data_IF_993346967801
#
_entry.id   IF_993346967801
#
_cell.length_a   1.000
_cell.length_b   1.000
_cell.length_c   1.000
_cell.angle_alpha   90.00
_cell.angle_beta   90.00
_cell.angle_gamma   90.00
#
_symmetry.space_group_name_H-M   'P 1'
#
loop_
_entity.id
_entity.type
_entity.pdbx_description
1 polymer ?
#
# COMPACT_ATOMS: atom_id res chain seq x y z
N UNK A 1 -4.42 -10.59 6.89
CA UNK A 1 -3.62 -9.95 6.52
C UNK A 1 -2.84 -10.62 4.81
N UNK A 2 -2.22 -10.34 4.03
CA UNK A 2 -1.97 -10.52 2.38
C UNK A 2 -0.31 -11.09 2.98
N UNK A 3 -0.39 -11.09 0.90
CA UNK A 3 1.16 -11.03 0.83
C UNK A 3 1.68 -10.43 0.01
N UNK A 4 2.73 -9.40 0.04
CA UNK A 4 3.44 -8.81 -0.89
C UNK A 4 4.68 -9.61 -2.15
N UNK A 5 4.29 -9.74 -3.09
CA UNK A 5 4.92 -10.86 -4.10
C UNK A 5 5.90 -9.92 -5.18
N UNK A 6 7.00 -10.03 -5.42
CA UNK A 6 8.10 -9.46 -6.41
C UNK A 6 8.56 -10.38 -7.09
N UNK A 7 8.03 -10.05 -8.15
CA UNK A 7 8.67 -11.07 -9.51
C UNK A 7 9.85 -10.46 -10.01
N UNK A 8 10.57 -11.43 -10.49
CA UNK A 8 11.78 -11.64 -10.85
C UNK A 8 11.78 -10.35 -12.37
N UNK A 9 10.81 -9.68 -12.66
CA UNK A 9 10.56 -8.82 -14.07
C UNK A 9 10.78 -7.29 -13.09
N UNK A 10 10.31 -7.08 -11.75
CA UNK A 10 10.91 -6.36 -10.83
C UNK A 10 9.01 -5.89 -11.10
N UNK A 11 7.88 -6.20 -11.42
CA UNK A 11 6.41 -5.89 -11.24
C UNK A 11 6.04 -6.53 -9.75
N UNK A 12 5.77 -6.15 -8.64
CA UNK A 12 5.08 -6.10 -7.82
C UNK A 12 3.11 -6.23 -7.66
N UNK A 13 2.98 -7.45 -6.63
CA UNK A 13 1.50 -7.61 -6.47
C UNK A 13 1.28 -7.76 -5.22
N UNK A 14 0.42 -7.52 -4.71
CA UNK A 14 -0.42 -8.05 -3.50
C UNK A 14 -1.46 -9.32 -3.85
N UNK A 15 -1.34 -10.16 -2.94
CA UNK A 15 -2.33 -11.26 -3.01
C UNK A 15 -3.27 -10.83 -1.24
N UNK A 16 -4.60 -11.05 -1.12
CA UNK A 16 -5.21 -10.37 -0.05
C UNK A 16 -6.22 -11.83 -0.01
N UNK A 17 -6.16 -12.99 0.42
CA UNK A 17 -6.97 -13.95 0.29
C UNK A 17 -6.99 -14.99 -1.06
N UNK A 18 -7.84 -14.81 -1.55
CA UNK A 18 -7.33 -15.44 -3.82
C UNK A 18 -7.52 -14.11 -3.90
N UNK A 19 -8.18 -12.88 -3.90
CA UNK A 19 -7.86 -11.84 -4.84
C UNK A 19 -6.44 -11.54 -5.18
N UNK A 20 -5.72 -11.13 -6.04
CA UNK A 20 -4.42 -10.61 -6.78
C UNK A 20 -4.62 -8.96 -7.30
N UNK A 21 -3.76 -8.19 -6.90
CA UNK A 21 -3.91 -6.74 -6.95
C UNK A 21 -2.53 -6.35 -7.60
N UNK A 22 -2.37 -5.94 -8.37
CA UNK A 22 -1.22 -5.00 -9.31
C UNK A 22 -0.90 -4.37 -8.79
N UNK A 23 0.69 -3.99 -8.06
CA UNK A 23 0.52 -2.64 -7.56
C UNK A 23 1.93 -1.74 -8.41
N UNK A 24 0.90 -0.45 -8.24
CA UNK A 24 1.60 0.61 -9.32
C UNK A 24 2.23 1.46 -8.25
N UNK A 25 3.28 2.36 -8.52
CA UNK A 25 4.02 3.81 -8.12
C UNK A 25 2.59 5.03 -7.94
N UNK A 26 2.39 5.52 -6.87
CA UNK A 26 1.41 6.15 -6.85
C UNK A 26 2.13 7.83 -7.16
N UNK A 27 1.06 8.66 -7.12
CA UNK A 27 1.54 10.11 -7.85
C UNK A 27 2.41 10.40 -6.45
N UNK A 28 3.67 11.42 -7.38
CA UNK A 28 4.73 11.57 -6.14
C UNK A 28 4.25 12.67 -5.58
N UNK A 29 4.11 12.86 -4.46
CA UNK A 29 3.61 13.91 -3.40
C UNK A 29 4.80 15.22 -3.42
N UNK A 30 4.38 16.42 -3.66
CA UNK A 30 5.52 17.36 -3.58
C UNK A 30 5.59 17.99 -2.13
N UNK A 31 4.68 18.39 -1.46
CA UNK A 31 4.73 18.47 -0.15
C UNK A 31 4.82 17.51 1.29
N UNK A 32 5.30 18.49 1.84
CA UNK A 32 5.64 17.99 3.21
C UNK A 32 4.35 16.80 3.66
N UNK A 33 4.30 15.20 4.16
CA UNK A 33 3.55 14.53 4.72
C UNK A 33 4.24 14.00 5.63
N UNK A 34 3.27 13.68 7.31
CA UNK A 34 3.67 12.78 8.02
C UNK A 34 2.46 12.52 8.69
N UNK A 35 2.82 11.09 8.89
CA UNK A 35 2.13 9.99 9.97
C UNK A 35 2.23 10.34 11.21
N UNK A 36 0.95 10.12 12.38
CA UNK A 36 1.07 10.19 13.67
C UNK A 36 0.27 9.29 14.00
N UNK A 37 0.42 9.07 15.42
CA UNK A 37 -0.52 8.04 16.27
C UNK A 37 -0.94 9.21 16.99
N UNK A 38 -1.98 9.00 17.26
CA UNK A 38 -3.11 9.69 18.52
C UNK A 38 -4.25 8.66 19.08
N UNK A 39 -3.66 8.29 19.97
CA UNK A 39 -4.50 7.46 21.56
C UNK A 39 -5.34 8.64 22.09
N UNK A 40 -6.52 8.71 21.86
CA UNK A 40 -7.96 9.56 22.80
C UNK A 40 -8.00 9.27 23.60
N UNK A 41 -8.14 7.93 24.48
CA UNK A 41 -8.34 7.46 25.40
C UNK A 41 -7.02 7.87 26.70
N UNK A 42 -5.30 7.86 26.48
CA UNK A 42 -4.83 7.65 27.18
C UNK A 42 -4.03 9.37 26.76
N UNK A 43 -4.72 9.86 25.98
CA UNK A 43 -4.39 11.27 25.80
C UNK A 43 -3.05 11.51 25.07
N UNK A 44 -2.20 10.29 24.41
CA UNK A 44 -0.88 10.48 23.85
C UNK A 44 -0.91 10.62 22.10
N UNK A 45 0.34 11.20 22.14
CA UNK A 45 0.17 11.96 20.95
C UNK A 45 1.61 11.28 20.35
N UNK A 46 2.34 10.71 19.23
CA UNK A 46 3.23 11.01 18.83
C UNK A 46 3.52 10.46 17.46
N UNK A 47 4.58 11.17 16.81
CA UNK A 47 4.99 11.59 15.41
C UNK A 47 5.78 9.86 15.08
N UNK A 48 5.00 9.50 13.95
CA UNK A 48 6.05 8.41 13.85
C UNK A 48 6.63 8.91 12.04
N UNK A 49 6.83 10.09 11.88
CA UNK A 49 7.28 10.34 10.63
C UNK A 49 6.80 10.80 9.52
N UNK A 50 7.70 11.45 8.46
CA UNK A 50 7.37 11.75 7.26
C UNK A 50 7.63 10.44 6.12
N UNK A 51 6.53 10.32 4.96
CA UNK A 51 6.39 9.73 4.12
C UNK A 51 6.29 10.47 2.65
N UNK A 52 6.77 9.70 1.91
CA UNK A 52 7.13 10.57 0.70
C UNK A 52 6.17 9.52 -0.61
N UNK A 53 6.42 8.19 -0.32
CA UNK A 53 6.27 7.33 -1.95
C UNK A 53 4.57 6.41 -1.42
N UNK A 54 3.96 6.67 -2.54
CA UNK A 54 2.61 5.84 -2.78
C UNK A 54 2.75 4.81 -3.48
N UNK A 55 1.81 3.55 -3.26
CA UNK A 55 1.76 2.54 -3.40
C UNK A 55 0.11 2.34 -3.89
N UNK A 56 -0.38 2.14 -5.44
CA UNK A 56 -1.31 2.04 -5.71
C UNK A 56 -2.20 0.76 -5.90
N UNK A 57 -2.73 0.19 -5.32
CA UNK A 57 -3.35 -1.39 -5.61
C UNK A 57 -4.25 -1.31 -6.24
N UNK A 58 -4.02 -1.75 -7.39
CA UNK A 58 -5.31 -2.04 -8.48
C UNK A 58 -5.51 -3.91 -8.83
N UNK A 59 -6.83 -4.24 -9.04
CA UNK A 59 -6.98 -5.49 -8.82
C UNK A 59 -6.75 -5.87 -10.23
N UNK A 60 -6.48 -7.06 -10.72
CA UNK A 60 -5.87 -7.64 -11.36
C UNK A 60 -7.44 -8.61 -12.59
N UNK A 61 -7.60 -7.47 -13.07
CA UNK A 61 -8.87 -7.86 -13.90
C UNK A 61 -8.95 -8.93 -14.55
N UNK A 62 -8.04 -9.18 -14.94
CA UNK A 62 -7.57 -10.42 -16.31
C UNK A 62 -7.74 -11.81 -15.33
N UNK A 63 -6.91 -12.19 -13.64
CA UNK A 63 -7.20 -12.83 -13.27
C UNK A 63 -7.96 -13.42 -12.56
N UNK A 64 -8.92 -11.53 -12.36
CA UNK A 64 -10.44 -12.13 -12.13
C UNK A 64 -11.47 -12.42 -12.74
N UNK A 65 -11.41 -12.56 -13.88
CA UNK A 65 -12.18 -12.79 -15.02
C UNK A 65 -11.85 -14.59 -15.83
N UNK A 66 -10.45 -14.89 -15.31
CA UNK A 66 -10.27 -16.24 -15.99
C UNK A 66 -10.01 -17.17 -15.16
N UNK A 67 -10.92 -16.74 -14.09
CA UNK A 67 -11.37 -17.52 -13.09
C UNK A 67 -13.07 -18.40 -13.08
#
# INVERSE_FOLDING_TARGET
MGKILVCNSGKMKIKLGDALFDVLAGTKCEFVQEVVAINTREKHFCSLGKFKKHLIGTTDIDNLLDK
#
